data_IF_650417747465
#
_entry.id   IF_650417747465
#
_cell.length_a   1.000
_cell.length_b   1.000
_cell.length_c   1.000
_cell.angle_alpha   90.00
_cell.angle_beta   90.00
_cell.angle_gamma   90.00
#
_symmetry.space_group_name_H-M   'P 1'
#
loop_
_entity.id
_entity.type
_entity.pdbx_description
1 polymer ?
#
# COMPACT_ATOMS: atom_id res chain seq x y z
N UNK A 1 -3.09 20.85 14.37
CA UNK A 1 -2.24 20.81 15.74
C UNK A 1 -2.87 20.14 16.86
N UNK A 2 -2.20 19.18 17.13
CA UNK A 2 -0.60 18.55 17.67
C UNK A 2 -1.29 16.96 17.88
N UNK A 3 -0.21 16.11 18.13
CA UNK A 3 1.39 16.41 17.88
C UNK A 3 2.02 15.13 17.28
N UNK A 4 3.05 14.86 16.63
CA UNK A 4 4.08 13.52 16.35
C UNK A 4 4.10 12.83 17.46
N UNK A 5 3.87 12.16 18.00
CA UNK A 5 5.23 10.81 18.56
C UNK A 5 4.95 10.02 18.13
N UNK A 6 6.21 9.57 17.81
CA UNK A 6 6.22 7.68 17.43
C UNK A 6 6.49 7.26 18.89
N UNK A 7 5.53 5.78 18.66
CA UNK A 7 5.90 4.75 19.70
C UNK A 7 5.88 3.17 18.59
N UNK A 8 6.97 2.69 18.65
CA UNK A 8 7.42 1.58 17.96
C UNK A 8 6.84 0.41 18.43
N UNK A 9 6.58 -0.05 16.99
CA UNK A 9 5.38 -1.69 17.39
C UNK A 9 4.15 -1.71 18.13
N UNK A 10 3.13 -0.81 18.16
CA UNK A 10 2.04 -0.88 18.23
C UNK A 10 1.20 0.12 16.50
N UNK A 11 1.52 -0.48 15.16
CA UNK A 11 0.72 -0.32 14.37
C UNK A 11 -0.69 -0.71 14.87
N UNK A 12 -1.31 -0.04 15.26
CA UNK A 12 -3.17 0.37 15.49
C UNK A 12 -3.86 0.23 14.19
N UNK A 13 -3.75 -0.72 13.54
CA UNK A 13 -4.51 -0.75 12.38
C UNK A 13 -6.18 -0.58 12.41
N UNK A 14 -5.83 0.72 12.48
CA UNK A 14 -7.79 1.40 12.42
C UNK A 14 -8.42 0.67 11.12
N UNK A 15 -9.12 -0.41 11.62
CA UNK A 15 -9.81 -1.36 10.93
C UNK A 15 -11.16 -0.36 10.37
N UNK A 16 -10.45 0.25 9.08
CA UNK A 16 -11.42 1.22 8.21
C UNK A 16 -12.43 0.26 7.53
N UNK A 17 -13.37 -0.36 8.31
CA UNK A 17 -14.19 -1.42 7.61
C UNK A 17 -15.41 -0.45 6.52
N UNK A 18 -15.68 -0.93 5.26
CA UNK A 18 -16.14 -0.30 4.25
C UNK A 18 -17.61 -0.67 4.77
N UNK A 19 -18.23 0.14 5.24
CA UNK A 19 -19.82 0.13 5.85
C UNK A 19 -20.58 0.79 4.88
N UNK A 20 -21.26 -0.78 4.04
CA UNK A 20 -22.33 -0.28 3.18
C UNK A 20 -23.83 -0.58 3.66
N UNK A 21 -24.98 -0.24 2.60
CA UNK A 21 -25.70 -0.37 4.08
C UNK A 21 -26.45 -1.39 4.61
N UNK A 22 -25.94 -2.56 4.49
CA UNK A 22 -25.80 -4.18 5.47
C UNK A 22 -25.07 -4.71 5.40
N UNK A 23 -23.49 -4.52 5.10
CA UNK A 23 -22.63 -5.28 4.81
C UNK A 23 -21.09 -4.30 5.48
N UNK A 24 -20.70 -5.23 6.21
CA UNK A 24 -19.38 -4.29 6.86
C UNK A 24 -18.23 -5.28 5.89
N UNK A 25 -16.95 -5.54 5.32
CA UNK A 25 -16.59 -6.35 4.87
C UNK A 25 -15.13 -6.01 4.66
N UNK A 26 -14.17 -6.08 5.58
CA UNK A 26 -12.81 -5.97 5.35
C UNK A 26 -12.27 -7.06 4.28
N UNK A 27 -11.72 -6.61 3.08
CA UNK A 27 -11.04 -7.40 2.35
C UNK A 27 -9.77 -6.53 2.23
N UNK A 28 -8.87 -7.55 2.77
CA UNK A 28 -7.17 -7.36 2.52
C UNK A 28 -6.87 -8.20 1.88
N UNK A 29 -5.85 -7.74 0.76
CA UNK A 29 -4.81 -8.94 -0.69
C UNK A 29 -3.58 -8.29 -0.13
N UNK A 30 -2.67 -9.29 -0.17
CA UNK A 30 -1.58 -9.15 -0.48
C UNK A 30 -0.93 -9.70 -1.65
N UNK A 31 -0.73 -8.60 -2.61
CA UNK A 31 -0.96 -8.75 -4.27
C UNK A 31 1.16 -8.62 -4.06
N UNK A 32 1.14 -9.77 -4.56
CA UNK A 32 2.98 -9.93 -4.77
C UNK A 32 3.10 -9.84 -6.34
N UNK A 33 3.98 -8.87 -7.18
CA UNK A 33 3.91 -8.25 -8.55
C UNK A 33 6.13 -8.74 -8.37
N UNK A 34 5.92 -9.72 -9.37
CA UNK A 34 7.58 -9.65 -9.73
C UNK A 34 7.51 -8.40 -10.89
N UNK A 35 9.20 -8.71 -10.61
CA UNK A 35 9.49 -7.59 -12.11
C UNK A 35 10.28 -8.90 -13.25
N UNK A 36 9.38 -8.20 -14.74
CA UNK A 36 9.32 -9.00 -15.61
C UNK A 36 10.92 -9.18 -15.98
N UNK A 37 11.51 -10.86 -16.22
CA UNK A 37 12.70 -11.47 -16.06
C UNK A 37 13.70 -11.20 -14.87
N UNK A 38 12.99 -11.10 -13.41
CA UNK A 38 13.46 -10.60 -12.58
C UNK A 38 14.73 -10.09 -12.38
N UNK A 39 14.55 -8.60 -13.55
CA UNK A 39 15.33 -8.26 -13.31
C UNK A 39 15.88 -6.71 -11.89
N UNK A 40 16.79 -7.24 -11.63
CA UNK A 40 17.07 -5.70 -10.47
C UNK A 40 17.08 -4.35 -10.61
N UNK A 41 16.09 -3.74 -11.23
CA UNK A 41 15.89 -2.69 -11.81
C UNK A 41 15.14 -1.58 -10.62
N UNK A 42 15.13 -1.87 -9.25
CA UNK A 42 14.30 -1.21 -8.58
C UNK A 42 15.37 -0.66 -8.28
N UNK A 43 15.14 1.25 -8.84
CA UNK A 43 15.80 2.05 -7.78
C UNK A 43 14.98 2.79 -6.51
N UNK A 44 15.74 3.89 -6.63
CA UNK A 44 14.99 4.81 -5.30
C UNK A 44 13.69 5.78 -6.29
N UNK A 45 14.69 6.30 -7.42
CA UNK A 45 13.78 7.31 -8.19
C UNK A 45 12.51 6.24 -8.89
N UNK A 46 12.15 4.87 -9.45
CA UNK A 46 11.87 3.94 -9.57
C UNK A 46 10.49 3.90 -8.68
N UNK A 47 11.28 3.64 -7.32
CA UNK A 47 9.97 3.41 -6.37
C UNK A 47 9.32 4.79 -6.31
N UNK A 48 9.83 5.62 -6.10
CA UNK A 48 9.00 6.65 -5.93
C UNK A 48 8.38 7.28 -6.88
N UNK A 49 8.74 6.98 -8.03
CA UNK A 49 7.52 7.11 -9.33
C UNK A 49 6.38 5.90 -9.21
N UNK A 50 6.49 4.81 -8.48
CA UNK A 50 5.82 3.51 -8.72
C UNK A 50 4.37 3.94 -7.14
N UNK A 51 5.26 4.94 -6.23
CA UNK A 51 4.30 5.61 -5.37
C UNK A 51 3.16 6.28 -5.78
N UNK A 52 4.11 7.38 -6.48
CA UNK A 52 3.10 8.17 -6.82
C UNK A 52 2.55 7.81 -7.70
N UNK A 53 2.41 6.87 -8.58
CA UNK A 53 1.21 5.72 -9.33
C UNK A 53 0.04 5.60 -8.60
N UNK A 54 0.68 5.07 -7.61
CA UNK A 54 -0.32 3.78 -6.52
C UNK A 54 -1.18 5.02 -5.79
N UNK A 55 -0.75 6.40 -5.31
CA UNK A 55 -1.30 7.84 -5.01
C UNK A 55 -2.69 7.83 -6.18
N UNK A 56 -2.03 7.63 -6.98
CA UNK A 56 -3.28 8.83 -7.84
C UNK A 56 -4.27 7.60 -8.59
N UNK A 57 -3.84 6.15 -8.31
CA UNK A 57 -4.86 5.41 -8.17
C UNK A 57 -5.83 5.17 -7.26
N UNK A 58 -5.71 5.33 -5.95
CA UNK A 58 -5.91 5.77 -4.99
C UNK A 58 -7.24 6.88 -5.08
N UNK A 59 -6.83 7.79 -5.36
CA UNK A 59 -7.79 8.88 -5.87
C UNK A 59 -8.70 8.82 -7.20
N UNK A 60 -8.61 7.92 -8.37
CA UNK A 60 -9.63 7.66 -8.98
C UNK A 60 -10.25 6.47 -8.75
N UNK A 61 -9.76 5.49 -7.76
CA UNK A 61 -10.63 4.43 -7.69
C UNK A 61 -10.89 4.01 -6.35
N UNK A 62 -11.51 3.53 -5.41
CA UNK A 62 -11.83 3.23 -4.38
C UNK A 62 -10.96 2.02 -3.66
N UNK A 63 -9.96 2.01 -4.30
CA UNK A 63 -9.14 0.90 -3.36
C UNK A 63 -7.98 2.17 -2.68
N UNK A 64 -7.29 1.31 -1.52
CA UNK A 64 -7.06 2.22 -0.29
C UNK A 64 -5.51 1.01 -0.17
N UNK A 65 -4.46 1.61 -0.50
CA UNK A 65 -2.95 1.08 -0.30
C UNK A 65 -2.60 0.97 0.90
N UNK A 66 -2.66 -0.02 1.89
CA UNK A 66 -1.75 -0.05 3.54
C UNK A 66 -0.34 0.13 3.78
N UNK A 67 0.10 -0.54 2.78
CA UNK A 67 1.61 -0.46 2.71
C UNK A 67 2.09 -1.00 1.22
N UNK A 68 3.30 -0.57 0.88
CA UNK A 68 3.87 -0.75 -0.60
C UNK A 68 5.75 -0.38 -0.51
N UNK A 69 5.91 -2.36 -0.56
CA UNK A 69 7.04 -2.32 -0.58
C UNK A 69 7.47 -2.86 -1.50
N UNK A 70 8.74 -2.85 -1.73
CA UNK A 70 9.44 -2.91 -3.26
C UNK A 70 10.88 -3.90 -2.52
N UNK A 71 11.71 -4.42 -3.40
CA UNK A 71 12.22 -5.47 -3.43
C UNK A 71 13.00 -5.28 -4.72
N UNK A 72 14.68 -5.92 -4.79
CA UNK A 72 15.03 -5.56 -6.06
C UNK A 72 14.49 -6.23 -7.24
N UNK A 73 13.93 -7.23 -7.02
CA UNK A 73 13.48 -8.26 -7.96
C UNK A 73 11.66 -8.47 -7.75
N UNK A 74 10.60 -7.81 -6.77
CA UNK A 74 9.32 -7.73 -7.03
C UNK A 74 8.97 -6.76 -5.93
N UNK A 75 7.69 -6.73 -5.66
CA UNK A 75 7.03 -5.77 -5.50
C UNK A 75 5.92 -6.14 -4.37
N UNK A 76 5.37 -5.71 -3.58
CA UNK A 76 4.48 -6.06 -2.60
C UNK A 76 3.35 -4.97 -1.88
N UNK A 77 2.05 -5.09 -2.77
CA UNK A 77 0.98 -4.35 -2.09
C UNK A 77 0.03 -4.79 -0.67
N UNK A 78 0.34 -4.41 -0.03
CA UNK A 78 -0.58 -4.47 0.68
C UNK A 78 -1.74 -3.47 0.72
N UNK A 79 -3.26 -3.97 0.24
CA UNK A 79 -4.47 -3.37 -0.07
C UNK A 79 -5.82 -3.85 0.59
#
# INVERSE_FOLDING_TARGET
>A
MSAILQDENQICFMSNHKIKRSNNSLLLYHIVILLKYRKKVMNKEVGETLKAICFGITERYEVKFIEIGYESDHVHFLV
#
